data_IF_349083825629
#
_entry.id   IF_349083825629
#
_cell.length_a   1.000
_cell.length_b   1.000
_cell.length_c   1.000
_cell.angle_alpha   90.00
_cell.angle_beta   90.00
_cell.angle_gamma   90.00
#
_symmetry.space_group_name_H-M   'P 1'
#
loop_
_entity.id
_entity.type
_entity.pdbx_description
1 polymer ?
#
# COMPACT_ATOMS: atom_id res chain seq x y z
N UNK A 1 28.76 -59.91 29.06
CA UNK A 1 27.67 -58.85 28.14
C UNK A 1 26.38 -58.21 28.54
N UNK A 2 26.53 -57.88 29.35
CA UNK A 2 25.43 -57.39 30.21
C UNK A 2 25.86 -55.77 30.51
N UNK A 3 26.32 -55.22 30.14
CA UNK A 3 27.25 -53.51 30.12
C UNK A 3 26.92 -52.81 29.59
N UNK A 4 26.43 -53.12 27.94
CA UNK A 4 26.40 -52.61 27.16
C UNK A 4 25.02 -52.25 26.59
N UNK A 5 23.69 -52.86 27.42
CA UNK A 5 22.70 -52.93 26.95
C UNK A 5 21.71 -51.48 28.05
N UNK A 6 22.48 -51.29 29.05
CA UNK A 6 22.00 -50.13 30.24
C UNK A 6 22.36 -48.99 29.24
N UNK A 7 23.28 -48.71 28.50
CA UNK A 7 23.44 -47.16 27.92
C UNK A 7 22.68 -46.80 27.32
N UNK A 8 22.28 -47.59 26.36
CA UNK A 8 20.78 -47.60 25.24
C UNK A 8 19.69 -46.98 26.04
N UNK A 9 18.94 -47.05 26.98
CA UNK A 9 17.72 -47.03 27.47
C UNK A 9 18.02 -45.18 27.90
N UNK A 10 19.06 -44.99 28.62
CA UNK A 10 18.97 -43.62 29.11
C UNK A 10 19.10 -42.52 27.85
N UNK A 11 19.64 -42.80 26.41
CA UNK A 11 18.95 -41.58 25.64
C UNK A 11 17.70 -42.12 24.90
N UNK A 12 17.15 -42.88 25.15
CA UNK A 12 15.55 -42.10 24.70
C UNK A 12 14.80 -41.44 25.34
N UNK A 13 15.16 -40.98 26.31
CA UNK A 13 14.71 -39.60 27.23
C UNK A 13 14.76 -38.51 27.34
N UNK A 14 15.17 -38.06 25.92
CA UNK A 14 15.70 -36.80 25.69
C UNK A 14 15.50 -36.36 24.56
N UNK A 15 13.97 -36.80 23.95
CA UNK A 15 12.94 -36.72 23.35
C UNK A 15 12.32 -35.30 23.79
N UNK A 16 12.84 -33.92 22.98
CA UNK A 16 12.04 -33.01 22.55
C UNK A 16 10.83 -32.57 23.51
N UNK A 17 10.71 -31.17 24.52
CA UNK A 17 10.10 -30.18 24.27
C UNK A 17 10.12 -28.89 24.52
N UNK A 18 10.40 -28.82 22.94
CA UNK A 18 10.06 -27.32 22.12
C UNK A 18 9.00 -27.09 22.24
N UNK A 19 8.79 -26.04 23.62
CA UNK A 19 7.62 -24.52 23.56
C UNK A 19 6.81 -24.42 22.48
N UNK A 20 6.04 -25.03 21.35
CA UNK A 20 5.84 -24.22 20.02
C UNK A 20 4.92 -23.06 20.65
N UNK A 21 5.36 -21.63 20.62
CA UNK A 21 4.74 -20.51 21.19
C UNK A 21 4.32 -20.33 19.30
N UNK A 22 2.70 -20.98 19.59
CA UNK A 22 1.84 -20.70 18.62
C UNK A 22 1.31 -19.23 18.60
N UNK A 23 2.41 -18.11 17.35
CA UNK A 23 2.05 -16.78 17.30
C UNK A 23 0.58 -17.45 16.22
N UNK A 24 -0.10 -17.20 16.95
CA UNK A 24 -1.89 -16.49 16.27
C UNK A 24 -1.78 -14.85 15.55
N UNK A 25 -0.62 -14.75 14.40
CA UNK A 25 -0.89 -13.43 14.08
C UNK A 25 -1.89 -13.69 13.33
N UNK A 26 -3.02 -13.24 13.57
CA UNK A 26 -4.26 -12.75 12.58
C UNK A 26 -3.79 -12.70 11.10
N UNK A 27 -4.16 -13.78 10.43
CA UNK A 27 -3.98 -13.11 9.11
C UNK A 27 -5.00 -12.28 8.73
N UNK A 28 -4.79 -11.30 8.85
CA UNK A 28 -5.62 -9.67 8.32
C UNK A 28 -5.74 -10.24 7.07
N UNK A 29 -6.22 -10.77 6.46
CA UNK A 29 -6.14 -11.34 4.33
C UNK A 29 -6.25 -9.97 4.28
N UNK A 30 -5.18 -10.24 2.73
CA UNK A 30 -5.38 -9.45 2.13
C UNK A 30 -6.39 -9.20 1.13
N UNK A 31 -7.20 -8.35 1.25
CA UNK A 31 -8.78 -7.41 0.89
C UNK A 31 -8.70 -6.22 0.24
N UNK A 32 -7.67 -5.86 -0.48
CA UNK A 32 -8.18 -4.29 -1.37
C UNK A 32 -7.64 -5.16 -2.65
N UNK A 33 -8.90 -6.02 -3.11
CA UNK A 33 -9.24 -5.82 -4.28
C UNK A 33 -10.87 -5.31 -4.78
N UNK A 34 -10.61 -4.27 -4.59
CA UNK A 34 -12.16 -3.63 -4.90
C UNK A 34 -12.05 -2.43 -5.16
N UNK A 35 -11.44 -2.39 -6.34
CA UNK A 35 -11.40 -1.01 -7.41
C UNK A 35 -11.51 -1.96 -8.59
N UNK A 36 -13.05 -2.01 -8.92
CA UNK A 36 -12.73 -2.89 -10.42
C UNK A 36 -14.25 -3.35 -10.77
N UNK A 37 -15.67 -2.85 -10.29
CA UNK A 37 -16.59 -2.93 -10.82
C UNK A 37 -17.09 -1.62 -11.38
N UNK A 38 -17.17 -1.51 -13.24
CA UNK A 38 -17.99 -1.07 -13.78
C UNK A 38 -19.47 0.07 -13.00
N UNK A 39 -19.39 0.99 -13.47
CA UNK A 39 -20.55 2.04 -14.51
C UNK A 39 -21.33 1.52 -15.44
N UNK A 40 -22.84 0.83 -15.06
CA UNK A 40 -23.12 0.80 -16.19
C UNK A 40 -24.40 2.37 -15.75
N UNK A 41 -24.16 2.97 -16.85
CA UNK A 41 -25.65 3.96 -17.04
C UNK A 41 -26.32 3.17 -17.45
N UNK A 42 -28.05 3.37 -17.62
CA UNK A 42 -28.88 3.11 -18.68
C UNK A 42 -30.32 3.94 -18.31
N UNK A 43 -30.33 5.45 -18.80
CA UNK A 43 -31.62 6.43 -18.66
C UNK A 43 -32.65 5.46 -19.73
N UNK A 44 -34.12 6.06 -18.72
CA UNK A 44 -35.39 5.83 -19.75
C UNK A 44 -36.50 6.56 -18.61
N UNK A 45 -36.76 7.65 -18.13
CA UNK A 45 -37.62 8.78 -18.93
C UNK A 45 -39.18 8.06 -18.84
N UNK A 46 -39.75 8.92 -17.95
CA UNK A 46 -41.23 9.07 -18.43
C UNK A 46 -41.78 9.71 -17.34
N UNK A 47 -42.61 11.34 -17.23
CA UNK A 47 -43.86 11.32 -16.57
C UNK A 47 -43.67 12.80 -15.97
N UNK A 48 -44.64 13.90 -16.49
CA UNK A 48 -44.94 15.28 -16.14
C UNK A 48 -44.14 16.73 -16.39
N UNK A 49 -44.37 17.55 -17.15
CA UNK A 49 -45.20 18.34 -17.46
C UNK A 49 -45.40 19.31 -16.44
N UNK A 50 -45.29 20.78 -16.55
CA UNK A 50 -45.60 22.25 -15.69
C UNK A 50 -45.60 22.01 -14.11
N UNK A 51 -45.41 23.59 -13.41
CA UNK A 51 -45.70 24.58 -13.87
C UNK A 51 -44.84 25.30 -13.29
N UNK A 52 -44.35 26.83 -13.86
CA UNK A 52 -44.47 27.99 -13.32
C UNK A 52 -43.01 28.20 -12.32
N UNK A 53 -42.35 29.25 -12.83
CA UNK A 53 -41.40 30.23 -12.39
C UNK A 53 -41.96 31.15 -11.26
N UNK A 54 -41.56 31.40 -10.31
CA UNK A 54 -41.94 33.27 -9.99
C UNK A 54 -40.32 33.36 -9.55
N UNK A 55 -39.96 34.42 -10.40
CA UNK A 55 -39.00 35.41 -10.12
C UNK A 55 -39.39 36.30 -8.88
N UNK A 56 -37.99 35.73 -8.13
CA UNK A 56 -38.16 37.35 -7.26
C UNK A 56 -36.47 37.57 -6.84
N UNK A 57 -36.70 39.10 -7.49
CA UNK A 57 -35.29 39.68 -6.87
C UNK A 57 -35.49 40.35 -5.46
N UNK A 58 -34.88 40.07 -4.68
CA UNK A 58 -34.20 40.92 -3.66
C UNK A 58 -33.34 41.11 -2.90
N UNK A 59 -32.59 42.61 -3.91
CA UNK A 59 -31.45 43.64 -3.30
C UNK A 59 -31.33 43.64 -1.52
N UNK A 60 -29.55 42.95 -1.47
CA UNK A 60 -28.73 43.88 -0.45
C UNK A 60 -28.92 43.25 1.00
N UNK A 61 -27.80 42.97 0.99
CA UNK A 61 -26.63 43.19 2.25
C UNK A 61 -25.58 42.97 1.92
N UNK A 62 -24.45 43.83 1.45
CA UNK A 62 -23.49 44.09 1.96
C UNK A 62 -22.76 43.66 3.30
N UNK A 63 -22.31 42.73 3.85
CA UNK A 63 -21.54 42.89 4.79
C UNK A 63 -19.79 42.53 5.19
N UNK A 64 -19.35 43.47 4.60
CA UNK A 64 -17.71 43.19 4.14
C UNK A 64 -17.17 42.70 6.67
N UNK A 65 -16.97 41.24 6.99
CA UNK A 65 -16.13 40.85 7.74
C UNK A 65 -14.61 41.27 7.06
N UNK A 66 -14.84 42.46 8.31
CA UNK A 66 -13.12 42.63 8.19
C UNK A 66 -11.89 41.71 8.55
N UNK A 67 -11.35 41.56 7.47
CA UNK A 67 -9.93 40.60 6.99
C UNK A 67 -9.25 41.08 8.79
N UNK A 68 -8.54 39.78 9.81
CA UNK A 68 -8.24 40.35 10.12
C UNK A 68 -6.84 40.23 10.66
N UNK A 69 -6.66 41.40 10.25
CA UNK A 69 -4.67 41.29 9.64
C UNK A 69 -3.89 41.17 11.30
N UNK A 70 -3.49 39.95 11.16
CA UNK A 70 -2.15 39.90 11.98
C UNK A 70 -0.83 40.28 11.29
N UNK A 71 -0.02 41.50 11.91
CA UNK A 71 1.12 41.83 10.97
C UNK A 71 2.34 40.58 11.25
N UNK A 72 2.10 40.18 10.06
CA UNK A 72 3.97 39.46 10.06
C UNK A 72 4.69 40.44 9.71
N UNK A 73 5.18 41.32 9.59
CA UNK A 73 6.63 41.89 9.33
C UNK A 73 7.70 41.09 9.68
N UNK A 74 8.07 40.33 9.38
CA UNK A 74 9.18 40.28 9.88
C UNK A 74 10.13 39.55 8.04
N UNK A 75 10.40 40.22 7.53
CA UNK A 75 11.69 39.45 6.10
C UNK A 75 12.83 39.07 6.59
N UNK A 76 13.01 37.99 6.82
CA UNK A 76 14.69 37.46 6.48
C UNK A 76 14.76 37.37 5.03
N UNK A 77 14.58 38.22 4.17
CA UNK A 77 15.28 38.13 3.05
C UNK A 77 16.80 38.19 2.99
N UNK A 78 17.51 37.36 3.61
CA UNK A 78 18.83 36.54 3.07
C UNK A 78 18.73 36.13 1.83
N UNK A 79 19.53 35.82 0.42
CA UNK A 79 19.87 35.18 -0.28
C UNK A 79 20.22 33.53 0.11
N UNK A 80 18.30 33.45 0.11
CA UNK A 80 19.20 31.90 0.59
C UNK A 80 19.37 31.51 -0.79
N UNK A 81 21.05 30.95 -0.94
CA UNK A 81 21.58 29.84 -2.04
C UNK A 81 20.79 28.18 -2.02
N UNK A 82 19.96 28.19 -2.73
CA UNK A 82 19.13 26.78 -2.50
C UNK A 82 20.07 25.94 -2.29
N UNK A 83 20.72 25.16 -1.05
CA UNK A 83 21.04 23.88 -0.93
C UNK A 83 19.82 23.38 -1.16
N UNK A 84 19.86 21.90 -2.78
CA UNK A 84 18.46 20.92 -2.44
C UNK A 84 18.05 20.71 -1.34
N UNK A 85 16.71 21.61 -1.20
CA UNK A 85 16.17 21.69 0.09
C UNK A 85 15.57 19.98 0.24
N UNK A 86 16.52 19.71 1.38
CA UNK A 86 16.29 18.57 2.24
C UNK A 86 15.05 18.00 2.45
N UNK A 87 14.75 16.51 1.89
CA UNK A 87 13.27 16.66 1.77
C UNK A 87 12.53 16.96 2.66
N UNK A 88 10.85 17.21 2.50
CA UNK A 88 10.22 17.74 2.93
C UNK A 88 9.64 16.81 4.58
N UNK A 89 8.79 17.24 5.30
CA UNK A 89 8.39 16.69 6.54
C UNK A 89 7.05 15.64 5.84
N UNK A 90 6.28 15.79 4.96
CA UNK A 90 5.47 15.09 4.11
C UNK A 90 6.40 13.93 3.58
N UNK A 91 7.28 13.84 3.06
CA UNK A 91 8.20 13.00 2.25
C UNK A 91 8.63 12.06 2.98
N UNK A 92 9.19 12.56 4.37
CA UNK A 92 9.99 11.37 5.49
C UNK A 92 8.63 10.89 6.01
N UNK A 93 7.49 11.38 6.25
CA UNK A 93 6.52 10.64 6.51
C UNK A 93 6.05 9.70 5.53
N UNK A 94 5.97 10.05 4.13
CA UNK A 94 5.48 8.93 3.33
C UNK A 94 6.77 7.84 3.06
N UNK A 95 8.43 7.94 3.48
CA UNK A 95 9.34 6.97 3.32
C UNK A 95 8.97 6.18 4.84
N UNK A 96 8.71 6.73 5.80
CA UNK A 96 8.48 5.75 6.90
C UNK A 96 7.10 4.39 6.71
N UNK A 97 6.02 5.42 6.29
CA UNK A 97 4.72 4.28 5.86
C UNK A 97 5.02 3.58 4.52
N UNK A 98 5.90 3.77 3.78
CA UNK A 98 6.25 2.94 2.50
C UNK A 98 7.23 1.77 2.98
N UNK A 99 8.21 2.05 4.05
CA UNK A 99 8.85 1.12 4.94
C UNK A 99 7.86 0.12 6.00
N UNK A 100 6.93 0.59 6.43
CA UNK A 100 6.29 -0.11 7.41
C UNK A 100 5.24 -0.91 6.54
N UNK A 101 4.60 -0.53 5.58
CA UNK A 101 4.02 -1.44 4.35
C UNK A 101 4.87 -2.56 4.03
N UNK A 102 5.87 -2.38 3.31
CA UNK A 102 7.08 -3.41 2.72
C UNK A 102 7.20 -4.52 3.96
N UNK A 103 7.51 -4.27 5.23
CA UNK A 103 7.23 -4.89 6.43
C UNK A 103 6.51 -6.09 6.47
N UNK A 104 5.15 -5.71 6.31
CA UNK A 104 3.54 -6.64 6.62
C UNK A 104 3.55 -7.34 5.17
N UNK A 105 3.36 -6.53 3.80
CA UNK A 105 3.14 -7.41 2.71
C UNK A 105 3.76 -7.20 1.61
N UNK A 106 3.52 -7.56 0.87
CA UNK A 106 4.30 -7.40 -0.55
C UNK A 106 4.16 -6.39 -1.52
N UNK A 107 4.77 -5.44 -2.42
CA UNK A 107 4.22 -4.48 -3.33
C UNK A 107 4.78 -4.74 -4.56
N UNK A 108 4.54 -4.36 -5.43
CA UNK A 108 4.66 -3.70 -6.48
C UNK A 108 5.35 -1.93 -6.22
N UNK A 109 6.57 -1.68 -6.82
CA UNK A 109 7.23 -0.15 -7.27
C UNK A 109 5.46 0.86 -7.53
N UNK A 110 4.51 0.39 -8.51
CA UNK A 110 3.48 0.74 -8.89
C UNK A 110 2.71 1.14 -7.59
N UNK A 111 2.38 -0.34 -6.97
CA UNK A 111 1.88 -0.58 -5.94
C UNK A 111 1.47 0.44 -4.84
N UNK A 112 2.81 0.42 -4.41
CA UNK A 112 2.96 0.74 -2.83
C UNK A 112 2.94 2.30 -3.19
N UNK A 113 3.15 3.23 -4.49
CA UNK A 113 2.82 4.46 -4.79
C UNK A 113 0.93 4.78 -4.64
N UNK A 114 0.25 3.76 -5.21
CA UNK A 114 -0.96 4.14 -5.40
C UNK A 114 -1.42 3.99 -3.79
N UNK A 115 -1.18 2.92 -2.83
CA UNK A 115 -1.06 2.89 -1.62
C UNK A 115 -1.10 4.03 -1.02
N UNK A 116 0.41 4.66 -0.49
CA UNK A 116 0.65 6.04 0.01
C UNK A 116 -0.51 6.88 -0.53
N UNK A 117 -0.75 7.09 -2.20
CA UNK A 117 -1.75 7.65 -2.50
C UNK A 117 -2.79 8.10 -1.93
N UNK A 118 -3.72 6.54 -1.83
CA UNK A 118 -4.61 6.72 -0.75
C UNK A 118 -4.55 6.51 0.82
N UNK A 119 -3.44 6.71 1.31
CA UNK A 119 -3.01 6.98 2.70
C UNK A 119 -2.95 8.83 2.88
N UNK A 120 -3.20 9.58 1.48
CA UNK A 120 -3.54 10.93 0.99
C UNK A 120 -2.17 11.76 0.96
N UNK A 121 -0.93 11.07 1.02
CA UNK A 121 0.02 12.02 0.35
C UNK A 121 -0.03 11.67 -0.72
N UNK A 122 0.63 12.83 -1.48
CA UNK A 122 0.86 13.52 -2.90
C UNK A 122 1.46 12.60 -4.09
N UNK A 123 1.04 12.83 -4.78
CA UNK A 123 1.94 11.70 -6.27
C UNK A 123 3.04 12.10 -6.03
N UNK A 124 4.11 13.60 -6.00
CA UNK A 124 4.98 13.28 -5.78
C UNK A 124 5.53 12.90 -4.21
N UNK A 125 4.78 13.21 -3.61
CA UNK A 125 5.34 12.69 -2.22
C UNK A 125 5.64 11.48 -1.79
N UNK A 126 4.93 10.41 -2.52
CA UNK A 126 4.31 9.22 -2.72
C UNK A 126 5.43 8.43 -3.60
N UNK A 127 5.72 9.11 -4.56
CA UNK A 127 6.83 8.64 -5.67
C UNK A 127 8.06 9.09 -5.17
N UNK A 128 8.17 10.29 -4.38
CA UNK A 128 9.81 10.30 -4.07
C UNK A 128 10.29 9.59 -3.15
N UNK A 129 8.80 9.07 -1.96
CA UNK A 129 9.02 8.20 -1.00
C UNK A 129 9.56 6.68 -1.22
N UNK A 130 8.90 6.37 -2.25
CA UNK A 130 9.43 4.93 -2.82
C UNK A 130 10.43 5.06 -3.68
N UNK A 131 10.83 5.96 -4.62
CA UNK A 131 12.04 6.15 -5.27
C UNK A 131 13.75 6.23 -4.01
N UNK A 132 13.40 6.67 -2.61
CA UNK A 132 13.74 7.24 -2.11
C UNK A 132 14.76 5.75 -0.96
N UNK A 133 14.12 4.46 -1.61
CA UNK A 133 14.17 3.10 -0.56
C UNK A 133 14.63 2.63 -1.42
N UNK A 134 15.70 1.94 -0.80
CA UNK A 134 16.16 0.44 -1.85
C UNK A 134 15.63 -0.90 -1.43
N UNK A 135 15.21 -1.18 -2.59
CA UNK A 135 13.84 -2.59 -2.28
C UNK A 135 14.03 -3.15 -3.50
N UNK A 136 14.21 -4.49 -2.87
CA UNK A 136 14.55 -6.00 -4.20
C UNK A 136 13.38 -5.83 -4.96
N UNK A 137 12.70 -5.25 -5.64
CA UNK A 137 11.18 -5.33 -6.13
C UNK A 137 11.38 -7.01 -7.04
N UNK A 138 12.25 -7.53 -7.24
CA UNK A 138 11.95 -8.94 -7.57
C UNK A 138 11.86 -10.13 -6.56
N UNK A 139 12.47 -9.21 -5.20
CA UNK A 139 12.15 -10.02 -3.93
C UNK A 139 10.65 -9.82 -3.74
N UNK A 140 9.86 -8.93 -3.62
CA UNK A 140 8.66 -8.23 -3.58
C UNK A 140 7.72 -8.83 -4.26
N UNK A 141 8.06 -9.21 -5.73
CA UNK A 141 7.06 -9.97 -6.44
C UNK A 141 7.27 -11.80 -6.07
N UNK A 142 8.53 -12.14 -5.77
CA UNK A 142 8.09 -13.57 -5.10
C UNK A 142 8.03 -13.86 -3.86
N UNK A 143 7.60 -12.79 -3.05
CA UNK A 143 6.75 -13.10 -1.73
C UNK A 143 5.49 -12.64 -2.00
N UNK A 144 5.29 -12.16 -3.01
CA UNK A 144 3.61 -11.40 -3.55
C UNK A 144 3.38 -13.31 -4.37
N UNK A 145 4.03 -13.67 -4.85
CA UNK A 145 3.92 -14.85 -6.07
C UNK A 145 3.71 -16.25 -4.80
N UNK A 146 4.53 -16.56 -4.11
CA UNK A 146 4.25 -17.41 -2.61
C UNK A 146 2.70 -16.89 -2.00
N UNK A 147 2.73 -15.69 -1.63
CA UNK A 147 1.28 -15.75 -1.02
C UNK A 147 0.29 -16.35 -1.57
N UNK A 148 -0.01 -15.59 -2.91
CA UNK A 148 -0.76 -16.00 -3.80
C UNK A 148 -1.02 -18.21 -3.63
N UNK A 149 0.27 -18.89 -3.91
CA UNK A 149 -0.21 -19.89 -3.99
C UNK A 149 -0.11 -20.43 -2.95
N UNK A 150 0.04 -19.82 -1.70
CA UNK A 150 0.05 -20.20 0.04
C UNK A 150 -1.97 -20.03 0.17
N UNK A 151 -2.25 -19.44 -0.85
CA UNK A 151 -3.71 -19.10 -0.73
C UNK A 151 -4.43 -20.23 -1.46
N UNK A 152 -4.18 -20.29 -3.07
CA UNK A 152 -4.84 -20.95 -3.91
C UNK A 152 -3.69 -21.06 -5.17
N UNK A 153 -4.37 -22.13 -5.59
CA UNK A 153 -3.68 -22.85 -7.13
C UNK A 153 -3.48 -21.67 -7.58
N UNK A 154 -2.95 -21.47 -8.75
CA UNK A 154 -2.35 -20.90 -9.97
C UNK A 154 -1.75 -21.54 -11.13
N UNK A 155 -1.54 -21.55 -12.64
CA UNK A 155 -0.88 -22.18 -13.56
C UNK A 155 0.36 -20.47 -13.44
N UNK A 156 1.31 -20.87 -13.81
CA UNK A 156 2.29 -19.72 -14.15
C UNK A 156 1.81 -19.24 -14.85
N UNK A 157 1.17 -18.81 -15.60
CA UNK A 157 0.77 -18.10 -16.62
C UNK A 157 -0.48 -16.68 -15.90
N UNK A 158 -1.48 -17.49 -15.24
CA UNK A 158 -2.18 -17.10 -14.36
C UNK A 158 -1.48 -15.93 -12.88
N UNK A 159 -0.48 -17.11 -12.35
CA UNK A 159 0.70 -16.08 -11.73
C UNK A 159 1.29 -14.92 -12.20
N UNK A 160 1.38 -14.94 -13.52
CA UNK A 160 1.93 -13.96 -14.05
C UNK A 160 1.44 -12.80 -14.45
N UNK A 161 0.05 -13.22 -14.20
CA UNK A 161 -1.15 -12.23 -15.46
C UNK A 161 -1.48 -11.11 -13.87
N UNK A 162 -1.05 -12.01 -12.75
CA UNK A 162 -2.08 -11.68 -11.80
C UNK A 162 -0.58 -10.15 -11.26
N UNK A 163 0.22 -10.57 -11.29
CA UNK A 163 1.50 -10.00 -10.81
C UNK A 163 1.63 -8.49 -11.45
N UNK A 164 1.61 -8.62 -12.92
CA UNK A 164 0.97 -7.49 -14.06
C UNK A 164 0.39 -6.92 -13.32
N UNK A 165 -1.10 -7.43 -13.22
CA UNK A 165 -1.94 -6.25 -12.89
C UNK A 165 -1.92 -5.83 -11.58
N UNK A 166 -1.39 -6.39 -10.70
CA UNK A 166 -0.81 -5.40 -9.05
C UNK A 166 -0.02 -4.70 -9.51
N UNK A 167 0.56 -4.12 -10.60
CA UNK A 167 1.50 -3.47 -11.03
C UNK A 167 3.31 -3.97 -11.05
N UNK A 168 3.12 -5.21 -11.08
CA UNK A 168 4.30 -5.45 -11.09
C UNK A 168 5.05 -5.34 -12.75
N UNK A 169 6.65 -5.42 -13.14
CA UNK A 169 6.53 -5.20 -14.14
C UNK A 169 6.52 -6.89 -14.97
N UNK A 170 6.54 -7.16 -16.59
CA UNK A 170 6.84 -8.47 -16.99
C UNK A 170 8.25 -9.39 -16.46
N UNK A 171 9.16 -9.06 -16.35
CA UNK A 171 10.11 -9.26 -15.68
C UNK A 171 10.00 -9.91 -13.98
N UNK A 172 9.53 -8.90 -13.70
CA UNK A 172 9.09 -9.00 -11.66
C UNK A 172 8.84 -10.65 -11.94
N UNK A 173 7.21 -10.10 -12.54
CA UNK A 173 6.30 -11.23 -12.90
C UNK A 173 6.49 -12.45 -13.08
N UNK A 174 7.87 -12.14 -14.05
CA UNK A 174 8.08 -14.12 -14.23
C UNK A 174 9.18 -14.29 -13.50
N UNK A 175 9.85 -13.32 -13.00
CA UNK A 175 10.85 -13.32 -11.78
C UNK A 175 9.60 -14.39 -10.34
N UNK A 176 9.10 -13.85 -10.06
CA UNK A 176 8.00 -13.97 -8.78
C UNK A 176 7.34 -15.55 -9.29
N UNK A 177 6.95 -15.55 -10.34
CA UNK A 177 6.46 -17.18 -10.49
C UNK A 177 7.36 -17.98 -10.58
N UNK A 178 8.75 -18.20 -10.96
CA UNK A 178 9.99 -19.07 -11.29
C UNK A 178 10.50 -19.12 -9.68
N UNK A 179 10.36 -18.17 -8.98
CA UNK A 179 11.11 -18.39 -7.67
C UNK A 179 10.33 -18.79 -6.48
N UNK A 180 8.32 -18.96 -7.06
CA UNK A 180 7.53 -19.36 -5.86
C UNK A 180 7.33 -20.90 -6.56
N UNK A 181 8.35 -21.30 -7.51
CA UNK A 181 8.41 -22.60 -7.83
C UNK A 181 7.60 -23.46 -9.07
N UNK A 182 7.02 -21.84 -9.79
CA UNK A 182 6.05 -22.34 -11.00
C UNK A 182 6.91 -22.17 -12.38
#
# INVERSE_FOLDING_TARGET
MEHMMITYQVQAAATARVKTKKNRRVAVGLLLAIIGAALWAVSAIAGGLDVAAPSVQLTGAATSIEAHGVPHTHALSGPMIPLEPASTASQRNAVRTAKDYLDYTAFSRQGLIKQLEYEGFSTADATFAVDSITVDWNAQAAKAAKAYLDYSGFSRSGLINQLEYEGYTPAQAAYGATAAGL
#
